data_IF_357009083604
#
_entry.id   IF_357009083604
#
_cell.length_a   1.000
_cell.length_b   1.000
_cell.length_c   1.000
_cell.angle_alpha   90.00
_cell.angle_beta   90.00
_cell.angle_gamma   90.00
#
_symmetry.space_group_name_H-M   'P 1'
#
loop_
_entity.id
_entity.type
_entity.pdbx_description
1 polymer ?
#
# COMPACT_ATOMS: atom_id res chain seq x y z
N UNK A 1 50.70 74.62 -6.72
CA UNK A 1 50.04 75.59 -5.82
C UNK A 1 48.46 74.51 -6.29
N UNK A 2 48.01 74.72 -5.00
CA UNK A 2 46.03 74.15 -4.89
C UNK A 2 45.49 73.49 -5.79
N UNK A 3 44.86 72.14 -5.36
CA UNK A 3 43.09 72.60 -5.11
C UNK A 3 42.72 72.33 -6.80
N UNK A 4 41.18 71.48 -6.52
CA UNK A 4 40.15 71.00 -5.39
C UNK A 4 39.64 69.51 -5.95
N UNK A 5 40.03 68.68 -5.13
CA UNK A 5 39.08 67.04 -4.79
C UNK A 5 37.45 67.38 -5.33
N UNK A 6 36.91 66.75 -6.33
CA UNK A 6 35.40 66.92 -5.76
C UNK A 6 34.84 65.29 -5.26
N UNK A 7 34.98 64.75 -4.69
CA UNK A 7 34.29 63.28 -4.32
C UNK A 7 32.51 64.11 -4.14
N UNK A 8 32.34 62.80 -5.15
CA UNK A 8 30.62 62.67 -5.17
C UNK A 8 30.23 61.49 -4.49
N UNK A 9 29.16 62.45 -3.07
CA UNK A 9 28.74 60.91 -2.16
C UNK A 9 27.50 60.70 -2.98
N UNK A 10 27.55 59.56 -3.40
CA UNK A 10 26.14 58.77 -3.76
C UNK A 10 25.16 58.43 -2.70
N UNK A 11 24.37 59.28 -2.26
CA UNK A 11 23.34 58.87 -0.87
C UNK A 11 22.44 57.54 -1.70
N UNK A 12 23.03 56.58 -1.39
CA UNK A 12 21.84 55.29 -1.12
C UNK A 12 21.05 55.51 0.17
N UNK A 13 19.64 55.83 -0.18
CA UNK A 13 18.53 56.19 0.17
C UNK A 13 18.27 54.01 0.49
N UNK A 14 17.96 53.85 1.37
CA UNK A 14 17.60 52.71 2.05
C UNK A 14 16.17 53.17 2.11
N UNK A 15 15.40 52.19 1.67
CA UNK A 15 13.81 52.84 1.64
C UNK A 15 13.74 50.78 1.99
N UNK A 16 13.51 50.78 3.21
CA UNK A 16 13.58 50.11 3.89
C UNK A 16 12.22 49.10 3.45
N UNK A 17 11.82 48.05 3.23
CA UNK A 17 10.16 47.76 2.88
C UNK A 17 9.84 47.65 4.02
N UNK A 18 8.91 48.02 4.65
CA UNK A 18 7.76 47.53 5.86
C UNK A 18 6.84 46.64 5.01
N UNK A 19 7.65 45.93 5.26
CA UNK A 19 6.53 44.42 5.11
C UNK A 19 5.21 44.87 5.88
N UNK A 20 3.92 45.16 5.47
CA UNK A 20 2.58 45.51 5.78
C UNK A 20 2.38 44.25 6.36
N UNK A 21 2.48 44.13 7.50
CA UNK A 21 2.25 43.23 8.06
C UNK A 21 0.46 43.25 8.63
N UNK A 22 -0.02 42.96 7.97
CA UNK A 22 -1.61 42.94 8.19
C UNK A 22 -2.13 42.59 9.69
N UNK A 23 -3.27 43.24 10.24
CA UNK A 23 -3.91 43.01 11.25
C UNK A 23 -3.78 41.51 11.49
N UNK A 24 -2.99 41.25 12.55
CA UNK A 24 -3.13 39.49 13.31
C UNK A 24 -4.65 38.81 12.54
N UNK A 25 -4.37 37.76 11.94
CA UNK A 25 -5.83 37.21 12.33
C UNK A 25 -6.84 36.65 13.59
N UNK A 26 -5.58 36.86 14.65
CA UNK A 26 -5.79 36.34 16.09
C UNK A 26 -5.62 37.45 17.01
N UNK A 27 -6.83 37.80 18.04
CA UNK A 27 -6.34 39.12 19.28
C UNK A 27 -5.02 38.43 19.91
N UNK A 28 -4.58 39.16 20.98
CA UNK A 28 -3.39 39.64 21.28
C UNK A 28 -3.53 38.04 21.99
N UNK A 29 -4.60 38.43 22.70
CA UNK A 29 -4.77 36.96 24.12
C UNK A 29 -5.59 36.12 23.75
N UNK A 30 -5.65 35.56 22.44
CA UNK A 30 -6.90 34.77 21.96
C UNK A 30 -6.91 33.42 22.26
N UNK A 31 -7.62 32.70 22.89
CA UNK A 31 -7.40 31.37 23.26
C UNK A 31 -7.54 30.35 22.04
N UNK A 32 -6.64 29.59 21.77
CA UNK A 32 -7.47 28.52 20.78
C UNK A 32 -6.55 26.94 21.12
N UNK A 33 -6.57 26.90 22.00
CA UNK A 33 -6.62 25.39 22.82
C UNK A 33 -7.54 25.54 23.90
N UNK A 34 -9.27 24.45 24.13
CA UNK A 34 -9.79 24.31 25.28
C UNK A 34 -9.15 23.09 25.44
N UNK A 35 -8.49 22.12 26.41
CA UNK A 35 -8.37 21.25 26.76
C UNK A 35 -10.05 21.03 27.98
N UNK A 36 -10.70 20.38 27.06
CA UNK A 36 -11.84 19.60 27.90
C UNK A 36 -12.94 20.57 27.95
N UNK A 37 -13.37 21.32 27.03
CA UNK A 37 -14.23 22.52 26.80
C UNK A 37 -14.91 23.03 25.66
N UNK A 38 -16.01 22.98 25.16
CA UNK A 38 -16.19 23.75 24.07
C UNK A 38 -15.98 24.76 23.72
N UNK A 39 -15.54 25.69 23.33
CA UNK A 39 -15.07 26.74 23.04
C UNK A 39 -14.36 27.09 21.54
N UNK A 40 -14.84 26.63 20.27
CA UNK A 40 -13.93 27.17 19.29
C UNK A 40 -12.73 27.14 18.80
N UNK A 41 -12.06 26.35 20.10
CA UNK A 41 -10.70 25.70 19.25
C UNK A 41 -10.62 24.44 18.52
N UNK A 42 -9.65 24.20 17.39
CA UNK A 42 -9.61 22.98 17.14
C UNK A 42 -10.35 21.73 17.41
N UNK A 43 -10.27 20.91 17.11
CA UNK A 43 -10.37 19.34 17.24
C UNK A 43 -9.17 18.60 16.79
N UNK A 44 -8.35 19.42 17.15
CA UNK A 44 -6.96 18.19 17.34
C UNK A 44 -6.95 17.20 17.58
N UNK A 45 -6.08 16.62 17.28
CA UNK A 45 -5.53 15.12 17.70
C UNK A 45 -4.60 15.29 18.70
N UNK A 46 -4.34 14.75 19.53
CA UNK A 46 -3.40 14.34 20.88
C UNK A 46 -1.56 14.40 20.04
N UNK A 47 -1.64 13.37 18.87
CA UNK A 47 -0.58 13.33 18.12
C UNK A 47 -0.14 15.32 17.78
N UNK A 48 -1.07 15.60 16.87
CA UNK A 48 -0.85 17.03 16.48
C UNK A 48 -0.63 18.17 17.04
N UNK A 49 -1.00 18.08 18.59
CA UNK A 49 -0.61 19.12 19.18
C UNK A 49 0.75 19.05 19.96
N UNK A 50 1.13 17.86 19.82
CA UNK A 50 2.31 17.32 20.94
C UNK A 50 3.39 17.46 19.59
N UNK A 51 3.18 17.23 18.27
CA UNK A 51 4.19 17.61 16.94
C UNK A 51 4.55 19.13 17.20
N UNK A 52 3.42 19.70 17.28
CA UNK A 52 3.35 21.38 17.28
C UNK A 52 4.47 22.11 18.30
N UNK A 53 4.49 21.13 19.53
CA UNK A 53 5.21 21.69 20.54
C UNK A 53 6.63 21.23 19.46
N UNK A 54 6.69 19.90 19.32
CA UNK A 54 7.91 19.54 19.27
C UNK A 54 8.83 19.86 17.90
N UNK A 55 8.10 20.64 16.73
CA UNK A 55 8.41 21.05 15.58
C UNK A 55 9.08 22.86 16.04
N UNK A 56 8.14 23.26 17.21
CA UNK A 56 8.41 24.29 17.86
C UNK A 56 10.01 24.24 18.53
N UNK A 57 10.00 23.65 19.27
CA UNK A 57 11.23 23.06 19.84
C UNK A 57 12.78 22.60 18.96
N UNK A 58 12.41 21.93 17.61
CA UNK A 58 13.27 21.22 17.08
C UNK A 58 14.16 22.90 16.40
N UNK A 59 13.70 24.26 16.13
CA UNK A 59 14.30 25.45 16.20
C UNK A 59 14.07 26.18 15.17
N UNK A 60 12.45 25.77 14.77
CA UNK A 60 12.07 26.14 13.32
C UNK A 60 12.48 28.08 13.95
N UNK A 61 12.94 28.60 12.89
CA UNK A 61 12.88 30.48 12.72
C UNK A 61 11.58 30.63 12.62
N UNK A 62 11.48 32.03 12.87
CA UNK A 62 10.71 32.85 12.47
C UNK A 62 10.01 33.27 10.88
N UNK A 63 11.72 33.08 10.38
CA UNK A 63 11.55 33.02 8.87
C UNK A 63 10.63 31.87 8.64
N UNK A 64 11.20 30.72 8.87
CA UNK A 64 10.79 29.45 8.62
C UNK A 64 9.08 28.96 8.81
N UNK A 65 8.51 29.63 10.06
CA UNK A 65 7.21 29.19 10.70
C UNK A 65 6.17 30.15 9.31
N UNK A 66 6.73 31.51 9.55
CA UNK A 66 6.46 32.33 8.49
C UNK A 66 6.33 31.96 6.73
N UNK A 67 6.95 31.57 6.38
CA UNK A 67 7.47 30.47 5.13
C UNK A 67 6.40 29.45 4.62
N UNK A 68 5.88 28.86 6.07
CA UNK A 68 5.27 27.37 6.03
C UNK A 68 4.15 28.01 6.24
N UNK A 69 3.26 29.36 6.20
CA UNK A 69 1.89 29.87 6.49
C UNK A 69 1.50 30.95 8.30
N UNK A 70 2.55 30.43 8.80
CA UNK A 70 2.12 31.38 9.96
C UNK A 70 2.28 32.68 10.06
N UNK A 71 0.77 33.65 10.55
CA UNK A 71 1.12 34.79 10.91
C UNK A 71 2.29 35.50 11.45
N UNK A 72 2.91 36.27 10.90
CA UNK A 72 4.12 37.37 11.03
C UNK A 72 4.14 37.50 12.61
N UNK A 73 3.24 38.29 13.72
CA UNK A 73 3.22 38.38 15.03
C UNK A 73 3.78 37.12 15.42
N UNK A 74 2.80 36.11 15.01
CA UNK A 74 2.28 34.20 15.60
C UNK A 74 4.00 33.82 15.52
N UNK A 75 4.65 34.08 14.50
CA UNK A 75 6.05 33.08 14.30
C UNK A 75 6.81 34.29 15.03
N UNK A 76 6.77 35.30 14.89
CA UNK A 76 8.15 36.14 15.50
C UNK A 76 8.15 36.37 16.76
N UNK A 77 6.85 35.89 17.53
CA UNK A 77 6.33 35.98 19.02
C UNK A 77 7.00 34.71 19.44
N UNK A 78 6.44 33.71 18.70
CA UNK A 78 7.16 31.64 18.94
C UNK A 78 8.65 31.63 19.51
N UNK A 79 9.28 32.32 18.04
CA UNK A 79 10.64 32.30 18.20
C UNK A 79 11.20 33.15 18.90
N UNK A 80 10.89 34.09 19.52
CA UNK A 80 11.38 35.34 20.20
C UNK A 80 11.21 34.65 22.11
N UNK A 81 10.01 33.74 21.86
CA UNK A 81 9.84 33.11 23.29
C UNK A 81 10.67 31.86 23.68
N UNK A 82 11.13 31.11 22.43
CA UNK A 82 11.89 29.82 22.72
C UNK A 82 13.11 30.51 22.76
N UNK A 83 13.74 31.56 22.01
CA UNK A 83 15.11 31.66 21.72
C UNK A 83 15.80 32.92 22.65
N UNK A 84 15.18 33.35 23.74
CA UNK A 84 15.79 33.74 25.11
C UNK A 84 15.81 35.31 24.61
N UNK A 85 16.74 35.53 25.42
CA UNK A 85 17.01 37.31 25.42
C UNK A 85 18.20 37.74 24.23
N UNK A 86 19.27 36.35 23.75
CA UNK A 86 19.85 37.07 23.18
C UNK A 86 19.30 36.41 21.54
N UNK A 87 18.18 35.71 21.30
CA UNK A 87 17.43 35.79 20.31
C UNK A 87 18.26 34.59 19.48
N UNK A 88 18.81 33.67 19.76
CA UNK A 88 19.66 32.70 19.39
C UNK A 88 19.05 31.14 19.54
N UNK A 89 18.47 30.18 18.64
CA UNK A 89 18.09 29.04 19.04
C UNK A 89 19.47 28.00 19.46
N UNK A 90 19.81 27.46 20.26
CA UNK A 90 20.77 26.59 20.95
C UNK A 90 21.55 27.54 21.94
N UNK A 91 21.29 28.03 22.49
CA UNK A 91 21.85 29.14 23.66
C UNK A 91 21.33 28.45 25.07
N UNK A 92 21.70 29.14 25.92
CA UNK A 92 21.78 28.88 27.58
C UNK A 92 20.51 29.61 28.33
N UNK A 93 19.60 30.18 27.43
CA UNK A 93 18.62 30.95 27.65
C UNK A 93 17.67 30.88 26.77
N UNK A 94 17.34 29.64 25.96
CA UNK A 94 16.64 29.01 25.54
C UNK A 94 15.05 28.67 26.39
N UNK A 95 13.97 29.12 25.71
CA UNK A 95 12.90 28.73 26.78
C UNK A 95 12.30 27.68 26.17
N UNK A 96 12.35 26.74 25.81
CA UNK A 96 11.46 25.49 24.90
C UNK A 96 10.04 25.60 25.58
N UNK A 97 9.28 25.27 24.97
CA UNK A 97 8.07 25.16 25.20
C UNK A 97 7.39 23.37 26.07
N UNK A 98 6.86 23.92 26.95
CA UNK A 98 6.47 22.37 27.84
C UNK A 98 5.78 21.54 27.12
N UNK A 99 4.62 22.14 26.68
CA UNK A 99 3.55 21.78 26.57
C UNK A 99 2.38 22.82 25.38
N UNK A 100 1.38 22.17 24.90
CA UNK A 100 0.72 23.32 23.91
C UNK A 100 -0.23 23.95 24.59
N UNK A 101 -0.54 23.76 26.01
CA UNK A 101 -0.91 25.08 26.57
C UNK A 101 0.01 26.10 26.63
N UNK A 102 1.21 26.04 26.84
CA UNK A 102 2.22 27.42 26.89
C UNK A 102 2.19 27.91 25.17
N UNK A 103 1.98 27.23 24.51
CA UNK A 103 2.28 27.66 22.64
C UNK A 103 0.86 29.07 22.72
N UNK A 104 -0.22 28.41 23.37
CA UNK A 104 -1.36 29.25 23.25
C UNK A 104 -1.48 30.32 23.85
N UNK A 105 -0.72 30.33 24.95
CA UNK A 105 -0.30 31.75 25.66
C UNK A 105 0.45 32.84 25.40
N UNK A 106 1.10 32.26 24.25
CA UNK A 106 2.17 33.02 23.54
C UNK A 106 1.07 34.85 22.95
N UNK A 107 1.46 35.34 22.93
CA UNK A 107 0.96 37.15 22.31
C UNK A 107 0.91 36.36 21.11
N UNK A 108 -0.28 36.65 20.03
CA UNK A 108 -1.14 36.18 19.01
C UNK A 108 -1.02 35.20 18.78
N UNK A 109 -0.91 34.45 19.77
CA UNK A 109 -1.24 32.74 19.12
C UNK A 109 -2.61 32.75 19.44
N UNK A 110 -3.42 32.05 18.40
CA UNK A 110 -4.96 32.11 18.58
C UNK A 110 -5.26 30.84 17.87
N UNK A 111 -6.62 30.77 17.41
CA UNK A 111 -7.31 29.60 17.11
C UNK A 111 -6.71 29.46 15.28
N UNK A 112 -5.95 30.57 14.76
CA UNK A 112 -5.16 30.68 13.58
C UNK A 112 -4.39 30.40 13.70
N UNK A 113 -3.60 30.82 14.25
CA UNK A 113 -2.11 30.31 14.63
C UNK A 113 -1.88 28.75 14.86
N UNK A 114 -3.09 27.90 15.59
CA UNK A 114 -2.57 27.08 16.21
C UNK A 114 -3.25 26.10 14.85
N UNK A 115 -4.01 26.87 14.41
CA UNK A 115 -4.40 25.81 12.66
C UNK A 115 -3.16 26.26 11.64
N UNK A 116 -2.51 26.88 11.82
CA UNK A 116 -1.51 26.74 10.47
C UNK A 116 -0.34 25.99 11.41
N UNK A 117 0.06 26.10 12.22
CA UNK A 117 1.16 25.75 13.34
C UNK A 117 0.69 23.85 13.20
N UNK A 118 -0.22 23.11 13.15
CA UNK A 118 -0.73 22.03 13.15
C UNK A 118 -0.48 21.69 11.67
N UNK A 119 -0.95 22.55 10.46
CA UNK A 119 -0.83 22.31 9.19
C UNK A 119 0.60 21.92 8.77
N UNK A 120 1.40 22.38 9.63
CA UNK A 120 3.25 22.36 9.19
C UNK A 120 2.88 20.33 9.40
N UNK A 121 2.57 20.19 10.37
CA UNK A 121 2.72 19.02 11.17
C UNK A 121 2.12 17.85 11.06
N UNK A 122 0.88 17.89 10.72
CA UNK A 122 -0.14 16.64 10.39
C UNK A 122 0.37 15.60 9.19
N UNK A 123 1.25 15.73 8.21
CA UNK A 123 1.64 14.69 7.82
C UNK A 123 3.09 13.88 8.49
N UNK A 124 3.07 14.30 10.01
CA UNK A 124 3.83 13.39 10.93
C UNK A 124 2.92 12.38 12.01
N UNK A 125 1.77 12.93 11.51
CA UNK A 125 0.62 12.06 12.94
C UNK A 125 -0.05 11.03 11.83
N UNK A 126 0.21 11.01 10.28
CA UNK A 126 -0.19 10.13 9.57
C UNK A 126 0.49 8.58 9.88
N UNK A 127 -0.50 7.84 9.90
CA UNK A 127 0.29 6.37 9.99
C UNK A 127 0.90 6.00 8.48
N UNK A 128 2.15 5.54 8.53
CA UNK A 128 2.71 5.10 7.14
C UNK A 128 1.71 4.35 6.43
N UNK A 129 1.71 4.24 4.90
CA UNK A 129 1.03 3.74 4.18
C UNK A 129 1.00 1.94 4.95
N UNK A 130 0.30 1.53 4.82
CA UNK A 130 0.04 -0.22 5.38
C UNK A 130 0.37 -0.91 3.57
N UNK A 131 1.50 -1.70 3.64
CA UNK A 131 1.71 -2.20 2.31
C UNK A 131 0.77 -3.38 2.11
N UNK A 132 -0.42 -3.05 1.39
CA UNK A 132 -1.22 -4.12 1.11
C UNK A 132 -0.46 -5.33 0.38
N UNK A 133 -0.31 -6.26 0.75
CA UNK A 133 -0.37 -7.65 -0.12
C UNK A 133 -1.59 -7.90 -1.49
N UNK A 134 -0.87 -7.61 -2.38
CA UNK A 134 -2.10 -7.55 -3.32
C UNK A 134 -2.40 -9.23 -3.74
N UNK A 135 -1.59 -9.81 -3.25
CA UNK A 135 -1.90 -11.54 -3.36
C UNK A 135 -2.94 -11.62 -2.22
N UNK A 136 -2.88 -11.27 -1.31
CA UNK A 136 -3.67 -11.53 0.62
C UNK A 136 -4.49 -13.06 -0.10
N UNK A 137 -5.66 -11.94 -0.73
CA UNK A 137 -6.89 -13.26 -1.59
C UNK A 137 -6.34 -14.61 -1.87
N UNK A 138 -5.25 -14.54 -2.83
CA UNK A 138 -4.45 -16.03 -3.45
C UNK A 138 -3.86 -16.71 -2.93
N UNK A 139 -3.40 -16.48 -1.39
CA UNK A 139 -2.73 -16.58 -0.18
C UNK A 139 -3.85 -17.67 1.02
N UNK A 140 -5.29 -17.03 0.37
CA UNK A 140 -6.60 -17.74 1.74
C UNK A 140 -6.86 -19.01 0.88
N UNK A 141 -6.37 -20.41 0.94
CA UNK A 141 -6.68 -22.08 0.43
C UNK A 141 -8.05 -21.37 0.43
N UNK A 142 -8.39 -20.98 1.17
CA UNK A 142 -10.59 -21.23 1.55
C UNK A 142 -11.46 -20.54 0.25
N UNK A 143 -10.43 -19.35 -0.17
CA UNK A 143 -11.43 -18.38 -1.04
C UNK A 143 -11.32 -18.66 -2.33
N UNK A 144 -12.52 -19.57 -2.63
CA UNK A 144 -12.22 -19.90 -4.47
C UNK A 144 -12.11 -18.88 -5.45
N UNK A 145 -12.74 -17.35 -5.17
CA UNK A 145 -13.29 -17.02 -6.03
C UNK A 145 -12.09 -15.07 -5.78
N UNK A 146 -10.99 -15.13 -6.27
CA UNK A 146 -10.16 -13.63 -5.26
C UNK A 146 -10.48 -12.66 -6.62
N UNK A 147 -9.98 -11.07 -6.21
CA UNK A 147 -9.76 -10.01 -6.87
C UNK A 147 -8.77 -9.53 -6.47
N UNK A 148 -7.87 -8.39 -6.92
CA UNK A 148 -6.52 -7.80 -7.03
C UNK A 148 -7.12 -6.38 -7.28
N UNK A 149 -6.64 -5.37 -6.71
CA UNK A 149 -6.49 -3.72 -7.29
C UNK A 149 -6.25 -3.43 -8.75
N UNK A 150 -7.42 -2.57 -9.11
CA UNK A 150 -7.49 -2.51 -10.49
C UNK A 150 -6.49 -1.92 -10.98
N UNK A 151 -5.40 -1.49 -10.57
CA UNK A 151 -4.51 -0.44 -10.91
C UNK A 151 -2.63 -1.70 -10.95
N UNK A 152 -3.45 -3.07 -10.61
CA UNK A 152 -2.07 -4.14 -10.29
C UNK A 152 -1.57 -4.23 -11.30
N UNK A 153 0.10 -3.66 -11.65
CA UNK A 153 0.23 -4.35 -13.06
C UNK A 153 0.55 -5.98 -12.99
N UNK A 154 0.21 -7.09 -14.21
CA UNK A 154 0.58 -8.12 -14.60
C UNK A 154 2.09 -8.61 -14.28
N UNK A 155 2.04 -9.44 -13.55
CA UNK A 155 3.64 -9.94 -13.80
C UNK A 155 4.37 -10.32 -15.14
N UNK A 156 5.45 -10.25 -15.82
CA UNK A 156 6.29 -9.97 -16.80
C UNK A 156 6.52 -11.34 -16.92
N UNK A 157 6.76 -11.76 -15.56
CA UNK A 157 7.25 -13.20 -15.52
C UNK A 157 6.68 -14.72 -14.58
N UNK A 158 6.37 -15.88 -14.87
CA UNK A 158 6.03 -16.67 -13.99
C UNK A 158 6.92 -17.53 -13.43
N UNK A 159 7.03 -17.99 -12.48
CA UNK A 159 8.03 -19.25 -11.77
C UNK A 159 7.14 -20.31 -11.13
N UNK A 160 7.67 -21.33 -12.01
CA UNK A 160 7.06 -22.56 -10.99
C UNK A 160 7.27 -23.01 -10.26
N UNK A 161 6.06 -22.92 -9.01
CA UNK A 161 6.35 -23.24 -7.65
C UNK A 161 6.59 -24.78 -7.69
N UNK A 162 7.39 -25.50 -6.40
CA UNK A 162 7.71 -26.95 -6.27
C UNK A 162 7.89 -27.07 -4.71
N UNK A 163 6.90 -27.69 -4.13
CA UNK A 163 6.89 -27.97 -2.44
C UNK A 163 6.72 -29.35 -2.49
N UNK A 164 7.74 -30.09 -1.26
CA UNK A 164 7.78 -31.22 -1.08
C UNK A 164 7.05 -32.05 -1.89
N UNK A 165 8.13 -32.51 -3.04
CA UNK A 165 7.56 -33.48 -3.83
C UNK A 165 6.50 -32.88 -4.91
N UNK A 166 5.73 -31.98 -4.72
CA UNK A 166 4.44 -31.55 -5.18
C UNK A 166 5.10 -30.56 -6.51
N UNK A 167 4.65 -30.58 -7.52
CA UNK A 167 5.21 -29.24 -8.63
C UNK A 167 4.30 -28.45 -9.95
N UNK A 168 3.85 -27.57 -9.50
CA UNK A 168 3.46 -26.92 -10.90
C UNK A 168 3.50 -26.53 -12.19
N UNK A 169 3.97 -27.40 -12.99
CA UNK A 169 4.91 -27.44 -14.31
C UNK A 169 4.26 -26.13 -15.26
N UNK A 170 4.81 -25.68 -16.14
CA UNK A 170 4.21 -25.03 -16.93
C UNK A 170 3.12 -24.24 -17.70
N UNK A 171 2.76 -23.44 -18.39
CA UNK A 171 1.73 -22.51 -18.84
C UNK A 171 1.12 -22.82 -20.34
N UNK A 172 -0.23 -22.68 -19.95
CA UNK A 172 -1.50 -22.61 -20.43
C UNK A 172 -2.55 -22.17 -20.44
N UNK A 173 -3.18 -20.81 -21.27
CA UNK A 173 -3.71 -20.08 -21.82
C UNK A 173 -5.08 -20.85 -23.01
N UNK A 174 -6.23 -21.11 -22.18
CA UNK A 174 -7.32 -21.28 -22.84
C UNK A 174 -8.03 -19.92 -23.10
N UNK A 175 -7.57 -19.07 -24.32
CA UNK A 175 -8.57 -17.41 -24.26
C UNK A 175 -9.89 -18.51 -24.79
N UNK A 176 -10.95 -17.90 -24.06
CA UNK A 176 -12.02 -18.11 -24.29
C UNK A 176 -13.01 -16.93 -25.30
N UNK A 177 -12.65 -17.04 -26.33
CA UNK A 177 -13.66 -15.67 -26.85
C UNK A 177 -13.17 -15.95 -28.56
N UNK A 178 -13.52 -15.27 -30.08
CA UNK A 178 -13.54 -16.34 -30.74
C UNK A 178 -12.55 -15.96 -31.37
N UNK A 179 -11.60 -14.96 -31.77
CA UNK A 179 -10.07 -15.13 -32.24
C UNK A 179 -9.23 -15.47 -31.24
N UNK A 180 -9.52 -15.93 -30.04
CA UNK A 180 -8.64 -16.49 -29.18
C UNK A 180 -7.63 -18.09 -29.47
N UNK A 181 -6.54 -17.54 -29.16
CA UNK A 181 -5.11 -19.06 -29.74
C UNK A 181 -5.09 -19.89 -28.43
N UNK A 182 -6.00 -20.75 -28.75
CA UNK A 182 -5.83 -22.01 -27.80
C UNK A 182 -5.60 -23.33 -28.16
N UNK A 183 -4.86 -24.10 -27.24
CA UNK A 183 -4.07 -23.59 -26.20
C UNK A 183 -2.94 -23.03 -26.35
N UNK A 184 -2.74 -21.84 -26.11
CA UNK A 184 -0.96 -21.12 -25.60
C UNK A 184 -0.11 -21.57 -24.80
N UNK A 185 0.86 -21.80 -24.79
CA UNK A 185 2.12 -22.21 -23.97
C UNK A 185 2.83 -21.07 -23.70
N UNK A 186 2.97 -20.09 -24.06
CA UNK A 186 3.68 -18.96 -23.65
C UNK A 186 2.62 -17.90 -22.22
N UNK A 187 3.35 -18.02 -21.32
CA UNK A 187 3.26 -16.67 -20.18
C UNK A 187 2.90 -14.97 -20.86
N UNK A 188 4.16 -14.70 -21.49
CA UNK A 188 3.46 -13.74 -22.71
C UNK A 188 2.24 -13.61 -23.34
N UNK A 189 1.48 -14.59 -23.43
CA UNK A 189 0.72 -14.39 -24.61
C UNK A 189 -0.89 -14.47 -23.62
N UNK A 190 -1.01 -14.56 -22.38
CA UNK A 190 -2.26 -14.34 -21.55
C UNK A 190 -2.22 -12.88 -21.57
N UNK A 191 -3.46 -12.45 -21.27
CA UNK A 191 -4.13 -10.89 -21.16
C UNK A 191 -3.53 -11.02 -19.44
N UNK A 192 -3.48 -9.44 -19.48
CA UNK A 192 -3.39 -8.67 -18.31
C UNK A 192 -3.59 -9.42 -16.62
N UNK A 193 -5.45 -9.79 -17.08
CA UNK A 193 -6.08 -9.91 -15.71
C UNK A 193 -5.40 -11.88 -15.65
N UNK A 194 -5.18 -12.72 -17.41
CA UNK A 194 -5.44 -13.97 -17.85
C UNK A 194 -3.73 -14.37 -16.25
N UNK A 195 -3.01 -13.62 -16.98
CA UNK A 195 -1.00 -13.44 -16.32
C UNK A 195 -1.16 -13.06 -14.94
N UNK A 196 -2.75 -12.73 -13.96
CA UNK A 196 -2.58 -12.26 -12.94
C UNK A 196 -3.23 -13.34 -12.10
N UNK A 197 -3.98 -14.02 -12.92
CA UNK A 197 -4.34 -15.57 -12.19
C UNK A 197 -3.79 -16.67 -12.22
N UNK A 198 -2.98 -16.72 -12.97
CA UNK A 198 -1.90 -17.57 -13.71
C UNK A 198 -0.98 -17.79 -12.13
N UNK A 199 -0.70 -16.29 -12.09
CA UNK A 199 0.61 -16.16 -10.94
C UNK A 199 -0.18 -16.30 -9.19
N UNK A 200 -1.32 -16.02 -9.49
CA UNK A 200 -2.47 -16.51 -7.98
C UNK A 200 -2.71 -17.57 -7.84
N UNK A 201 -3.01 -18.59 -9.17
CA UNK A 201 -2.67 -20.10 -9.52
C UNK A 201 -1.49 -20.60 -8.50
N UNK A 202 -0.19 -19.55 -8.49
CA UNK A 202 1.20 -20.50 -8.41
C UNK A 202 1.04 -20.13 -7.50
N UNK A 203 0.55 -18.95 -6.55
CA UNK A 203 0.75 -18.71 -4.97
C UNK A 203 -0.07 -19.88 -4.20
N UNK A 204 -1.01 -19.99 -4.90
CA UNK A 204 -2.40 -20.79 -4.30
C UNK A 204 -2.14 -22.02 -4.17
N UNK A 205 -0.96 -22.52 -5.23
CA UNK A 205 -0.75 -24.25 -5.56
C UNK A 205 0.62 -24.15 -4.23
N UNK A 206 1.86 -23.04 -3.79
CA UNK A 206 2.55 -23.25 -2.83
C UNK A 206 1.96 -23.17 -1.63
N UNK A 207 0.80 -22.95 -1.04
CA UNK A 207 0.15 -22.14 0.28
C UNK A 207 -0.58 -23.70 0.46
N UNK A 208 -0.85 -23.84 -0.33
CA UNK A 208 -1.39 -25.51 -0.40
C UNK A 208 -0.93 -26.66 -0.17
N UNK A 209 0.70 -26.39 -0.92
CA UNK A 209 1.07 -27.82 -1.24
C UNK A 209 2.73 -27.78 0.16
N UNK A 210 2.73 -26.75 0.75
CA UNK A 210 3.37 -25.90 2.30
C UNK A 210 3.02 -27.33 3.00
N UNK A 211 1.86 -27.31 3.02
CA UNK A 211 0.86 -27.99 4.00
C UNK A 211 -0.17 -29.21 3.60
N UNK A 212 0.54 -30.05 2.45
CA UNK A 212 -0.62 -31.06 1.73
C UNK A 212 -1.28 -31.64 2.47
N UNK A 213 -2.99 -31.84 1.60
CA UNK A 213 -3.79 -32.39 2.57
C UNK A 213 -3.32 -33.79 2.41
N UNK A 214 -3.71 -34.68 3.41
CA UNK A 214 -3.35 -36.25 3.86
C UNK A 214 -3.60 -36.99 2.28
N UNK A 215 -4.79 -36.44 1.60
CA UNK A 215 -5.17 -37.77 0.56
C UNK A 215 -4.61 -37.05 -0.24
N UNK A 216 -3.91 -36.18 -0.46
CA UNK A 216 -2.92 -35.52 -1.98
C UNK A 216 -1.23 -36.65 -1.23
N UNK A 217 -0.63 -36.33 -0.61
CA UNK A 217 0.05 -37.35 0.20
C UNK A 217 -0.07 -38.77 -0.24
N UNK A 218 -1.21 -39.44 0.27
CA UNK A 218 -1.59 -40.82 -0.24
C UNK A 218 -1.71 -41.09 -1.83
N UNK A 219 -2.61 -39.97 -2.55
CA UNK A 219 -2.39 -40.35 -4.05
C UNK A 219 -1.12 -40.18 -4.59
N UNK A 220 -0.20 -39.68 -4.11
CA UNK A 220 1.38 -39.51 -4.72
C UNK A 220 1.88 -40.61 -4.44
N UNK A 221 1.93 -41.60 -2.86
CA UNK A 221 2.32 -42.63 -2.55
C UNK A 221 1.79 -43.77 -3.25
N UNK A 222 0.58 -43.71 -3.08
CA UNK A 222 -0.29 -44.83 -3.38
C UNK A 222 -0.89 -45.22 -5.03
N UNK A 223 -0.40 -44.40 -5.97
CA UNK A 223 -0.60 -44.33 -7.08
C UNK A 223 0.37 -43.94 -8.18
N UNK A 224 0.40 -44.39 -9.62
CA UNK A 224 1.33 -44.19 -10.52
C UNK A 224 1.49 -42.54 -10.84
N UNK A 225 0.19 -41.87 -9.96
CA UNK A 225 1.06 -40.33 -10.00
C UNK A 225 1.91 -39.95 -9.36
N UNK A 226 3.05 -38.97 -9.86
CA UNK A 226 3.77 -38.62 -8.98
C UNK A 226 4.19 -37.10 -8.70
N UNK A 227 2.76 -36.19 -8.09
CA UNK A 227 2.65 -35.04 -7.67
C UNK A 227 2.71 -34.00 -8.62
N UNK A 228 2.76 -34.38 -10.18
CA UNK A 228 2.70 -33.72 -10.66
C UNK A 228 1.63 -32.70 -11.83
N UNK A 229 1.59 -31.26 -11.44
CA UNK A 229 0.36 -30.42 -11.64
C UNK A 229 0.67 -29.90 -12.93
N UNK A 230 0.09 -29.47 -14.02
CA UNK A 230 0.21 -28.40 -14.97
C UNK A 230 -1.14 -26.96 -14.78
N UNK A 231 0.07 -25.66 -14.66
CA UNK A 231 -1.04 -24.51 -14.36
C UNK A 231 -1.71 -24.17 -16.04
N UNK A 232 -2.83 -24.13 -15.58
CA UNK A 232 -3.65 -23.85 -16.97
C UNK A 232 -4.72 -22.84 -16.26
N UNK A 233 -5.13 -21.91 -17.31
CA UNK A 233 -5.77 -20.75 -17.04
C UNK A 233 -6.83 -20.68 -18.26
N UNK A 234 -8.30 -21.04 -17.75
CA UNK A 234 -9.14 -20.55 -18.94
C UNK A 234 -9.58 -19.30 -18.64
N UNK A 235 -8.97 -18.70 -19.83
CA UNK A 235 -9.48 -16.63 -20.21
C UNK A 235 -10.74 -16.35 -20.26
N UNK A 236 -11.57 -15.70 -19.90
CA UNK A 236 -12.40 -15.44 -20.25
C UNK A 236 -12.36 -13.45 -20.10
N UNK A 237 -11.14 -13.21 -20.33
CA UNK A 237 -11.25 -11.84 -19.93
C UNK A 237 -11.85 -11.05 -21.66
N UNK A 238 -11.41 -11.61 -22.65
CA UNK A 238 -12.12 -10.92 -24.00
C UNK A 238 -13.32 -11.60 -24.09
N UNK A 239 -13.99 -12.13 -23.31
CA UNK A 239 -15.08 -12.91 -23.91
C UNK A 239 -16.34 -12.35 -23.84
N UNK A 240 -17.48 -12.36 -24.79
CA UNK A 240 -18.32 -11.93 -25.61
C UNK A 240 -19.73 -12.26 -24.28
N UNK A 241 -19.60 -13.57 -23.81
CA UNK A 241 -20.99 -14.43 -23.81
C UNK A 241 -20.65 -15.01 -22.61
N UNK A 242 -19.88 -14.64 -21.73
CA UNK A 242 -19.45 -15.64 -20.35
C UNK A 242 -18.34 -15.38 -19.69
N UNK A 243 -18.22 -15.04 -17.98
CA UNK A 243 -17.23 -15.30 -17.31
C UNK A 243 -16.86 -16.95 -16.95
N UNK A 244 -15.73 -17.36 -15.84
CA UNK A 244 -15.74 -18.12 -15.70
C UNK A 244 -16.67 -18.77 -14.16
N UNK A 245 -17.15 -19.76 -14.43
CA UNK A 245 -17.75 -20.76 -13.80
C UNK A 245 -17.21 -21.25 -12.26
N UNK A 246 -15.93 -21.44 -12.13
CA UNK A 246 -15.57 -22.34 -10.95
C UNK A 246 -14.32 -22.78 -11.29
N UNK A 247 -12.94 -22.80 -10.92
CA UNK A 247 -11.87 -23.45 -10.86
C UNK A 247 -11.92 -25.06 -10.86
N UNK A 248 -11.13 -26.05 -11.89
CA UNK A 248 -10.56 -26.76 -11.79
C UNK A 248 -9.89 -28.02 -11.99
N UNK A 249 -9.71 -29.42 -11.33
CA UNK A 249 -8.85 -30.17 -11.51
C UNK A 249 -8.71 -31.45 -12.09
N UNK A 250 -8.20 -31.95 -12.57
CA UNK A 250 -8.60 -33.04 -13.85
C UNK A 250 -7.31 -33.36 -13.90
N UNK A 251 -7.09 -35.19 -13.91
CA UNK A 251 -6.32 -35.73 -14.48
C UNK A 251 -6.29 -36.20 -15.59
N UNK A 252 -5.71 -35.83 -16.28
CA UNK A 252 -5.83 -35.61 -18.08
C UNK A 252 -5.04 -36.77 -18.34
N UNK A 253 -4.56 -37.45 -17.95
CA UNK A 253 -3.61 -38.52 -17.47
C UNK A 253 -2.63 -39.20 -16.83
N UNK A 254 -2.77 -40.34 -16.58
CA UNK A 254 -2.15 -40.56 -14.91
C UNK A 254 -0.65 -39.83 -14.46
N UNK A 255 0.31 -39.62 -15.13
CA UNK A 255 1.27 -38.50 -14.82
C UNK A 255 1.21 -37.12 -14.80
N UNK A 256 0.05 -36.76 -14.90
CA UNK A 256 -0.44 -35.11 -15.22
C UNK A 256 -2.12 -34.40 -14.67
N UNK A 257 -2.32 -33.90 -14.01
CA UNK A 257 -2.92 -33.40 -13.06
C UNK A 257 -3.26 -31.79 -13.78
N UNK A 258 -4.01 -31.51 -14.20
CA UNK A 258 -4.34 -30.06 -15.06
C UNK A 258 -4.89 -28.96 -13.54
N UNK A 259 -4.16 -28.17 -13.21
CA UNK A 259 -4.39 -26.97 -12.28
C UNK A 259 -5.22 -26.16 -13.16
N UNK A 260 -6.51 -26.13 -13.27
CA UNK A 260 -6.97 -25.09 -14.15
C UNK A 260 -8.20 -23.98 -13.03
N UNK A 261 -7.64 -22.98 -13.15
CA UNK A 261 -7.99 -22.02 -12.61
C UNK A 261 -8.82 -20.87 -14.10
N UNK A 262 -9.81 -20.13 -13.81
CA UNK A 262 -10.81 -19.14 -14.59
C UNK A 262 -9.96 -18.08 -14.51
N UNK A 263 -10.00 -17.01 -15.49
CA UNK A 263 -9.78 -15.51 -15.45
C UNK A 263 -10.99 -14.82 -15.66
N UNK A 264 -12.00 -14.47 -15.09
CA UNK A 264 -13.27 -13.53 -15.67
C UNK A 264 -12.69 -12.04 -16.36
N UNK A 265 -13.69 -11.28 -16.48
CA UNK A 265 -13.99 -10.08 -17.34
C UNK A 265 -13.74 -9.09 -16.75
N UNK A 266 -13.88 -9.12 -15.10
CA UNK A 266 -13.66 -8.03 -13.93
C UNK A 266 -12.12 -8.62 -13.85
N UNK A 267 -11.38 -9.48 -14.15
CA UNK A 267 -10.15 -9.79 -13.40
C UNK A 267 -10.33 -10.24 -12.02
N UNK A 268 -11.22 -10.83 -11.78
CA UNK A 268 -11.49 -11.76 -11.03
C UNK A 268 -10.64 -13.49 -10.97
N UNK A 269 -10.37 -14.06 -10.09
CA UNK A 269 -10.30 -15.48 -10.45
C UNK A 269 -10.82 -16.39 -9.62
N UNK A 270 -10.97 -17.17 -10.40
CA UNK A 270 -11.51 -18.79 -9.86
C UNK A 270 -10.13 -19.72 -9.47
N UNK A 271 -10.12 -19.52 -8.22
CA UNK A 271 -8.54 -20.63 -8.11
C UNK A 271 -8.71 -22.18 -7.54
N UNK A 272 -8.21 -22.95 -7.69
CA UNK A 272 -8.91 -24.23 -6.53
C UNK A 272 -8.40 -23.90 -5.13
N UNK A 273 -9.46 -24.36 -4.26
CA UNK A 273 -9.30 -24.61 -3.10
C UNK A 273 -8.21 -25.78 -2.10
N UNK A 274 -8.40 -25.65 -1.01
CA UNK A 274 -8.25 -26.78 -0.29
C UNK A 274 -8.55 -27.55 -0.51
N UNK A 275 -10.28 -27.30 -0.23
CA UNK A 275 -11.39 -28.34 -0.59
C UNK A 275 -11.43 -29.33 -1.59
N UNK A 276 -11.35 -28.65 -2.94
CA UNK A 276 -11.35 -29.08 -4.12
C UNK A 276 -9.78 -29.98 -4.33
N UNK A 277 -8.62 -29.87 -3.87
CA UNK A 277 -7.55 -30.52 -3.67
C UNK A 277 -7.84 -31.61 -2.98
N UNK A 278 -8.40 -31.56 -1.80
CA UNK A 278 -9.12 -32.98 -1.38
C UNK A 278 -9.70 -33.82 -2.04
N UNK A 279 -10.91 -33.02 -2.51
CA UNK A 279 -11.71 -33.92 -3.32
C UNK A 279 -11.21 -34.89 -4.88
N UNK A 280 -10.12 -33.72 -5.21
CA UNK A 280 -9.80 -34.66 -6.45
C UNK A 280 -8.82 -35.69 -6.01
N UNK A 281 -8.04 -35.60 -5.25
CA UNK A 281 -7.44 -36.81 -4.50
C UNK A 281 -8.05 -37.79 -4.11
N UNK A 282 -8.91 -38.13 -3.53
CA UNK A 282 -10.02 -38.89 -2.79
C UNK A 282 -10.46 -39.76 -4.29
N UNK A 283 -11.60 -38.91 -5.45
CA UNK A 283 -11.66 -38.98 -6.55
C UNK A 283 -10.57 -39.83 -7.24
N UNK A 284 -9.37 -39.59 -7.40
CA UNK A 284 -8.10 -40.21 -8.07
C UNK A 284 -7.62 -41.30 -7.15
N UNK A 285 -7.77 -41.42 -5.72
CA UNK A 285 -7.23 -42.95 -4.72
C UNK A 285 -8.08 -43.79 -5.57
N UNK A 286 -9.81 -43.18 -5.39
CA UNK A 286 -10.97 -44.49 -5.66
C UNK A 286 -10.64 -45.05 -6.98
N UNK A 287 -10.04 -44.05 -8.04
CA UNK A 287 -10.06 -44.87 -9.21
C UNK A 287 -8.63 -45.11 -9.57
N UNK A 288 -7.42 -45.32 -8.51
CA UNK A 288 -6.47 -45.72 -8.84
C UNK A 288 -6.47 -47.66 -8.40
N UNK A 289 -7.48 -48.01 -7.53
CA UNK A 289 -7.49 -48.70 -6.33
C UNK A 289 -8.03 -49.65 -8.03
N UNK A 290 -9.00 -48.95 -8.79
CA UNK A 290 -9.73 -49.89 -9.50
C UNK A 290 -8.53 -50.14 -11.09
N UNK A 291 -7.48 -49.70 -10.94
CA UNK A 291 -6.99 -49.35 -12.52
C UNK A 291 -5.65 -49.29 -12.29
N UNK A 292 -5.31 -50.01 -11.05
CA UNK A 292 -3.60 -50.69 -10.98
C UNK A 292 -3.20 -49.34 -10.63
N UNK A 293 -3.88 -48.42 -9.83
CA UNK A 293 -2.69 -47.14 -10.19
C UNK A 293 -3.38 -46.05 -10.95
N UNK A 294 -3.84 -46.52 -12.18
CA UNK A 294 -4.29 -45.62 -13.19
C UNK A 294 -5.59 -44.39 -12.74
N UNK A 295 -4.88 -43.09 -12.83
CA UNK A 295 -6.22 -41.87 -12.18
C UNK A 295 -7.00 -41.63 -13.15
N UNK A 296 -5.77 -41.92 -14.60
CA UNK A 296 -6.52 -40.99 -15.76
C UNK A 296 -8.19 -40.55 -15.71
N UNK A 297 -8.73 -39.38 -15.31
CA UNK A 297 -10.26 -38.79 -15.59
C UNK A 297 -10.86 -38.35 -14.41
N UNK A 298 -10.12 -39.16 -13.34
CA UNK A 298 -10.47 -38.28 -11.89
C UNK A 298 -10.84 -36.81 -12.03
N UNK A 299 -11.37 -36.14 -11.50
CA UNK A 299 -11.79 -35.05 -11.25
C UNK A 299 -12.40 -33.91 -10.26
N UNK A 300 -12.33 -32.99 -9.44
CA UNK A 300 -13.11 -32.30 -8.79
C UNK A 300 -13.43 -30.85 -9.79
N UNK A 301 -14.61 -30.03 -9.46
CA UNK A 301 -15.18 -28.69 -9.76
C UNK A 301 -15.30 -27.80 -8.65
#
# INVERSE_FOLDING_TARGET
>A
MNRLALTVACLLSLAGCAMDAGASPDAEDAVGVVLGGKADGGDYSECELREVVSHLNEGASAEELLEAGVHVRAAENLAAHRDGEDGLFGTEDDDLFADIAEVDEVSWVGPVALQQLVAIVTERCEAPPVEVDPWAEARDPELALVSFPEDMAAPESYQYPRVDGFGLGGTEFWQQWPDGHSPTFSFSEGTDHGRRCMQASAIRFETIMADPPESMVRLRDESNWSGRFFNWNDDFTLSEWSDGRGARLWAWRTGLVKWISQTNRDGTCWLPTREMVERVAEDCLLRGERSDGEIQGCSAR
#
